data_IF_124659746042
#
_entry.id   IF_124659746042
#
_cell.length_a   1.000
_cell.length_b   1.000
_cell.length_c   1.000
_cell.angle_alpha   90.00
_cell.angle_beta   90.00
_cell.angle_gamma   90.00
#
_symmetry.space_group_name_H-M   'P 1'
#
loop_
_entity.id
_entity.type
_entity.pdbx_description
1 polymer ?
#
# COMPACT_ATOMS: atom_id res chain seq x y z
N UNK A 1 0.47 0.01 -14.74
CA UNK A 1 1.37 -0.41 -14.31
C UNK A 1 0.54 -1.53 -13.05
N UNK A 2 0.30 -2.78 -13.22
CA UNK A 2 -0.16 -3.58 -12.22
C UNK A 2 0.11 -3.41 -10.85
N UNK A 3 -0.32 -3.72 -9.40
CA UNK A 3 0.29 -3.16 -8.10
C UNK A 3 1.12 -4.66 -8.14
N UNK A 4 0.71 -5.59 -8.39
CA UNK A 4 1.78 -6.88 -8.27
C UNK A 4 3.17 -6.50 -9.30
N UNK A 5 3.28 -5.78 -9.70
CA UNK A 5 4.78 -5.37 -10.49
C UNK A 5 5.40 -4.37 -9.47
N UNK A 6 5.08 -4.11 -8.65
CA UNK A 6 5.48 -2.81 -7.57
C UNK A 6 6.25 -3.78 -6.78
N UNK A 7 7.84 -3.21 -6.58
CA UNK A 7 8.74 -3.28 -5.35
C UNK A 7 8.48 -3.80 -4.18
N UNK A 8 8.06 -5.40 -4.02
CA UNK A 8 7.70 -5.58 -2.21
C UNK A 8 5.81 -6.24 -2.62
N UNK A 9 5.85 -5.56 -3.78
CA UNK A 9 4.26 -6.13 -4.08
C UNK A 9 3.92 -7.63 -3.00
N UNK A 10 4.88 -8.97 -3.56
CA UNK A 10 5.28 -10.26 -3.42
C UNK A 10 4.85 -10.12 -1.38
N UNK A 11 4.62 -9.02 -0.50
CA UNK A 11 4.67 -9.69 0.86
C UNK A 11 3.42 -8.56 1.11
N UNK A 12 3.35 -7.43 0.56
CA UNK A 12 2.29 -6.21 0.91
C UNK A 12 1.14 -7.29 0.66
N UNK A 13 0.70 -7.54 -0.63
CA UNK A 13 -0.46 -8.04 -1.56
C UNK A 13 -1.07 -9.13 -0.29
N UNK A 14 -0.29 -9.85 -0.16
CA UNK A 14 -0.62 -11.38 0.72
C UNK A 14 -1.24 -10.69 2.20
N UNK A 15 -0.54 -9.47 2.51
CA UNK A 15 -0.63 -8.79 4.13
C UNK A 15 -1.89 -8.03 3.73
N UNK A 16 -2.57 -7.68 2.47
CA UNK A 16 -3.48 -6.57 2.42
C UNK A 16 -4.59 -7.44 2.74
N UNK A 17 -4.44 -9.07 2.04
CA UNK A 17 -5.15 -9.95 1.98
C UNK A 17 -5.69 -10.81 3.48
N UNK A 18 -4.43 -10.96 4.18
CA UNK A 18 -4.45 -11.50 5.90
C UNK A 18 -5.85 -10.43 6.92
N UNK A 19 -5.27 -8.90 6.81
CA UNK A 19 -5.70 -7.67 7.06
C UNK A 19 -7.47 -7.98 6.82
N UNK A 20 -7.64 -8.44 5.71
CA UNK A 20 -8.76 -8.36 5.35
C UNK A 20 -9.87 -9.87 5.53
N UNK A 21 -9.36 -10.60 6.10
CA UNK A 21 -9.58 -12.22 6.74
C UNK A 21 -9.40 -11.86 8.10
N UNK A 22 -9.07 -11.00 9.15
CA UNK A 22 -9.33 -10.54 10.35
C UNK A 22 -7.38 -11.21 11.11
N UNK A 23 -6.49 -11.36 9.88
CA UNK A 23 -5.27 -11.59 10.20
C UNK A 23 -4.74 -10.88 10.46
N UNK A 24 -4.38 -10.06 11.54
CA UNK A 24 -3.54 -9.05 11.93
C UNK A 24 -2.35 -9.01 12.38
N UNK A 25 -1.73 -10.69 12.76
CA UNK A 25 -1.00 -10.98 13.29
C UNK A 25 0.10 -11.63 12.19
N UNK A 26 -0.01 -11.46 11.20
CA UNK A 26 1.23 -11.31 10.35
C UNK A 26 2.21 -10.49 9.82
N UNK A 27 3.29 -11.38 9.38
CA UNK A 27 4.51 -10.33 8.59
C UNK A 27 3.90 -9.39 8.01
N UNK A 28 3.19 -9.80 6.53
CA UNK A 28 2.51 -8.58 5.98
C UNK A 28 1.40 -8.17 6.05
N UNK A 29 0.55 -8.74 7.26
CA UNK A 29 -0.73 -7.79 7.64
C UNK A 29 0.40 -6.65 8.89
N UNK A 30 1.70 -6.79 9.32
CA UNK A 30 2.08 -5.63 10.28
C UNK A 30 2.56 -4.80 9.76
N UNK A 31 3.46 -5.34 8.08
CA UNK A 31 4.11 -4.08 7.29
C UNK A 31 2.74 -3.12 7.01
N UNK A 32 2.14 -3.63 6.65
CA UNK A 32 0.94 -2.70 6.04
C UNK A 32 0.23 -1.73 6.97
N UNK A 33 -0.09 -2.46 8.16
CA UNK A 33 -0.36 -1.58 9.29
C UNK A 33 0.56 -0.53 9.71
N UNK A 34 2.11 -0.97 9.65
CA UNK A 34 3.46 0.03 10.03
C UNK A 34 2.79 1.99 8.65
N UNK A 35 2.79 1.07 7.67
CA UNK A 35 2.71 1.92 6.15
C UNK A 35 1.16 2.56 5.97
N UNK A 36 0.11 2.40 7.02
CA UNK A 36 -0.88 2.15 6.81
C UNK A 36 -1.84 3.67 6.34
N UNK A 37 -0.96 4.88 6.97
CA UNK A 37 -1.35 5.57 6.69
C UNK A 37 -1.01 6.37 5.45
N UNK A 38 -0.09 5.73 4.71
CA UNK A 38 0.51 6.50 3.80
C UNK A 38 0.05 5.41 2.20
N UNK A 39 -0.22 4.36 2.75
CA UNK A 39 -0.66 3.50 1.89
C UNK A 39 -2.39 4.10 1.56
N UNK A 40 -3.21 4.74 2.76
CA UNK A 40 -4.38 5.39 2.63
C UNK A 40 -4.06 6.59 1.82
N UNK A 41 -3.00 7.63 1.66
CA UNK A 41 -2.91 8.76 1.66
C UNK A 41 -2.79 8.41 -0.51
N UNK A 42 -1.85 7.42 -0.49
CA UNK A 42 -1.88 6.87 -1.87
C UNK A 42 -3.18 6.33 -2.54
N UNK A 43 -4.13 5.92 -2.02
CA UNK A 43 -5.37 6.02 -2.31
C UNK A 43 -5.51 4.42 -2.27
N UNK A 44 -4.95 3.64 -1.42
CA UNK A 44 -5.52 2.16 -1.08
C UNK A 44 -6.36 2.16 -0.14
N UNK A 45 -7.43 1.44 -0.13
CA UNK A 45 -7.68 1.43 1.08
C UNK A 45 -7.72 0.19 2.09
N UNK A 46 -7.37 0.73 3.26
CA UNK A 46 -7.05 0.20 4.49
C UNK A 46 -7.53 0.10 5.89
N UNK A 47 -8.12 -1.03 6.41
CA UNK A 47 -9.17 -1.10 6.99
C UNK A 47 -8.48 -0.85 8.77
N UNK A 48 -8.47 0.37 8.76
CA UNK A 48 -7.98 1.11 9.77
C UNK A 48 -8.40 0.21 11.69
N UNK A 49 -9.27 -0.36 11.47
CA UNK A 49 -10.15 -0.74 12.92
C UNK A 49 -9.27 -2.46 13.37
N UNK A 50 -8.83 -2.91 12.12
CA UNK A 50 -7.91 -4.08 12.41
C UNK A 50 -6.44 -4.01 12.68
N UNK A 51 -6.29 -2.96 12.56
CA UNK A 51 -5.21 -2.70 12.78
C UNK A 51 -4.08 -3.07 14.31
N UNK A 52 -3.13 -3.84 14.21
CA UNK A 52 -2.29 -4.28 15.59
C UNK A 52 -1.92 -2.85 16.29
N UNK A 53 -2.09 -3.20 17.19
CA UNK A 53 -1.51 -1.92 18.72
C UNK A 53 0.06 -2.01 18.02
N UNK A 54 1.28 -1.09 17.62
CA UNK A 54 2.51 -0.91 17.97
C UNK A 54 3.14 -1.78 17.20
N UNK A 55 2.51 -1.69 15.66
CA UNK A 55 3.19 -3.06 14.75
C UNK A 55 4.35 -3.18 14.43
N UNK A 56 5.26 -1.85 14.27
CA UNK A 56 6.50 -1.82 14.28
C UNK A 56 6.97 -2.83 15.86
N UNK A 57 6.99 -2.87 16.63
CA UNK A 57 6.91 -3.71 17.79
C UNK A 57 6.80 -5.47 17.50
N UNK A 58 5.58 -5.15 17.02
CA UNK A 58 4.90 -6.89 17.10
C UNK A 58 5.89 -7.37 16.07
N UNK A 59 5.98 -6.61 14.75
CA UNK A 59 7.08 -7.15 13.77
C UNK A 59 7.92 -7.83 14.27
N UNK A 60 8.53 -6.61 14.94
CA UNK A 60 10.27 -7.30 15.54
C UNK A 60 10.04 -8.41 16.54
N UNK A 61 9.25 -8.52 17.38
CA UNK A 61 9.15 -9.63 18.24
C UNK A 61 8.19 -10.66 17.46
N UNK A 62 8.01 -11.00 17.07
CA UNK A 62 8.04 -12.45 15.19
C UNK A 62 9.33 -12.44 15.08
N UNK A 63 10.04 -11.33 14.39
CA UNK A 63 10.71 -11.69 13.92
C UNK A 63 12.05 -12.57 14.90
N UNK A 64 11.96 -11.82 16.39
CA UNK A 64 13.06 -12.59 16.96
C UNK A 64 12.97 -14.03 16.84
N UNK A 65 11.33 -14.14 17.33
CA UNK A 65 10.99 -15.41 17.66
C UNK A 65 11.62 -16.52 16.68
N UNK A 66 11.55 -16.40 15.29
CA UNK A 66 11.81 -16.83 14.17
C UNK A 66 13.19 -17.00 14.15
N UNK A 67 14.19 -15.99 14.10
CA UNK A 67 15.15 -16.13 13.47
C UNK A 67 16.21 -15.21 14.70
N UNK A 68 17.70 -15.25 14.42
CA UNK A 68 18.70 -14.59 15.44
C UNK A 68 18.91 -13.02 14.94
N UNK A 69 18.67 -13.44 13.57
CA UNK A 69 19.46 -11.89 12.31
C UNK A 69 18.25 -11.09 12.40
N UNK A 70 17.26 -10.91 13.21
CA UNK A 70 15.86 -10.11 13.36
C UNK A 70 16.13 -8.35 12.87
N UNK A 71 17.27 -8.07 13.11
CA UNK A 71 17.16 -6.96 13.32
C UNK A 71 17.44 -6.42 11.75
N UNK A 72 18.89 -6.70 11.09
CA UNK A 72 18.92 -6.97 10.06
C UNK A 72 17.80 -7.42 8.55
N UNK A 73 16.75 -8.71 8.87
CA UNK A 73 15.85 -8.64 8.22
C UNK A 73 14.42 -7.35 8.50
N UNK A 74 14.73 -7.16 9.63
CA UNK A 74 13.38 -6.07 10.14
C UNK A 74 14.02 -4.76 9.12
N UNK A 75 14.83 -4.57 9.06
CA UNK A 75 15.44 -3.11 8.22
C UNK A 75 15.22 -3.32 6.67
N UNK A 76 15.59 -4.41 6.05
CA UNK A 76 15.19 -4.94 4.66
C UNK A 76 14.04 -4.93 4.43
N UNK A 77 12.75 -5.38 5.37
CA UNK A 77 11.45 -5.41 5.47
C UNK A 77 10.65 -4.09 5.20
N UNK A 78 11.11 -3.06 6.22
CA UNK A 78 11.14 -1.66 6.00
C UNK A 78 11.38 -0.96 4.62
N UNK A 79 12.52 -1.31 4.21
CA UNK A 79 13.35 -1.11 2.98
C UNK A 79 12.56 -1.32 1.69
N UNK A 80 12.19 -2.26 1.75
CA UNK A 80 11.27 -2.77 0.96
C UNK A 80 9.35 -2.29 0.86
N UNK A 81 9.21 -1.88 2.08
CA UNK A 81 7.82 -1.54 2.59
C UNK A 81 8.05 -0.35 1.81
N UNK A 82 8.70 0.52 1.98
CA UNK A 82 9.44 1.22 1.67
C UNK A 82 9.45 1.99 -0.10
N UNK A 83 10.35 0.91 -0.40
CA UNK A 83 9.84 1.07 -2.17
C UNK A 83 8.48 0.83 -2.56
N UNK A 84 7.89 -0.18 -1.98
CA UNK A 84 6.43 -0.46 -2.74
C UNK A 84 5.82 0.66 -2.38
N UNK A 85 5.80 1.85 -1.10
CA UNK A 85 4.99 2.73 -1.32
C UNK A 85 5.49 3.91 -2.05
N UNK A 86 6.56 4.21 -2.27
CA UNK A 86 7.42 5.23 -3.17
C UNK A 86 7.16 5.11 -4.58
N UNK A 87 6.83 3.28 -5.05
CA UNK A 87 6.82 2.98 -6.29
C UNK A 87 5.09 3.25 -6.81
N UNK A 88 3.85 3.10 -5.78
CA UNK A 88 2.74 3.61 -5.51
C UNK A 88 2.44 4.46 -5.75
N UNK A 89 3.37 5.72 -4.94
CA UNK A 89 2.89 7.10 -5.08
C UNK A 89 2.90 7.34 -6.57
N UNK A 90 4.42 7.08 -7.47
CA UNK A 90 4.44 7.37 -8.35
C UNK A 90 3.70 6.70 -9.48
N UNK A 91 3.27 5.68 -9.19
CA UNK A 91 2.36 5.38 -9.89
C UNK A 91 0.95 6.10 -10.12
N UNK A 92 0.55 6.45 -8.88
CA UNK A 92 -0.79 7.55 -8.83
C UNK A 92 -0.54 8.95 -9.44
N UNK A 93 0.40 9.31 -9.15
CA UNK A 93 0.99 10.70 -9.33
C UNK A 93 0.92 10.67 -10.83
N UNK A 94 1.66 9.33 -11.71
CA UNK A 94 1.77 8.99 -13.11
C UNK A 94 0.58 8.94 -13.92
N UNK A 95 -0.63 8.89 -12.80
CA UNK A 95 -2.04 8.81 -13.60
C UNK A 95 -2.11 10.45 -14.20
N UNK A 96 -2.09 10.27 -15.66
CA UNK A 96 -2.32 11.65 -16.31
C UNK A 96 -3.99 11.66 -15.96
N UNK A 97 -4.35 12.63 -15.76
CA UNK A 97 -5.89 12.99 -15.48
C UNK A 97 -5.94 13.02 -17.04
N UNK A 98 -6.31 11.58 -17.80
CA UNK A 98 -7.34 12.11 -18.83
C UNK A 98 -8.64 12.26 -18.13
N UNK A 99 -8.55 13.72 -17.90
CA UNK A 99 -9.46 14.48 -17.66
C UNK A 99 -9.62 15.56 -19.29
N UNK A 100 -8.76 15.35 -20.22
CA UNK A 100 -8.58 16.03 -21.74
C UNK A 100 -8.75 15.45 -22.54
N UNK A 101 -9.89 14.59 -22.21
CA UNK A 101 -10.93 14.11 -24.04
C UNK A 101 -12.10 14.20 -23.87
N UNK A 102 -12.74 15.28 -24.06
CA UNK A 102 -13.88 15.89 -24.98
C UNK A 102 -13.90 16.85 -25.62
N UNK A 103 -13.06 17.21 -26.91
CA UNK A 103 -12.91 18.31 -28.11
C UNK A 103 -14.51 19.00 -28.27
N UNK A 104 -14.45 20.17 -28.12
CA UNK A 104 -15.73 20.83 -28.58
C UNK A 104 -16.49 20.09 -29.58
N UNK A 105 -17.82 20.02 -29.99
CA UNK A 105 -18.35 20.29 -30.80
C UNK A 105 -19.94 20.02 -30.62
N UNK A 106 -20.99 20.83 -30.44
CA UNK A 106 -22.41 20.90 -30.11
C UNK A 106 -23.34 21.05 -29.10
N UNK A 107 -23.58 22.31 -28.61
CA UNK A 107 -24.99 22.94 -29.42
C UNK A 107 -24.39 24.60 -29.51
N UNK A 108 -23.95 25.24 -30.52
CA UNK A 108 -24.88 26.12 -30.94
C UNK A 108 -25.74 25.86 -31.32
N UNK A 109 -26.91 26.48 -31.73
CA UNK A 109 -28.49 26.57 -32.79
C UNK A 109 -29.69 26.41 -31.30
N UNK A 110 -30.39 26.72 -30.94
CA UNK A 110 -31.12 28.19 -31.54
C UNK A 110 -31.65 28.65 -29.99
N UNK A 111 -31.40 30.35 -30.46
CA UNK A 111 -32.56 31.35 -30.41
C UNK A 111 -33.34 31.25 -30.67
N UNK A 112 -35.20 31.57 -30.75
CA UNK A 112 -35.66 32.24 -31.10
C UNK A 112 -36.94 31.61 -30.22
#
# INVERSE_FOLDING_TARGET
>A
MSLHDLPGAEIILPGLSDLRNGKSNTIGALLVAIAATRLTEAGLDIQKHHLSPEPELNLYACLQDEREDAYPYYNALLKRLNSFCNALELSYRYKPSNTALEPTLSKAICKS
#
